data_IF_687314679496
#
_entry.id   IF_687314679496
#
_cell.length_a   1.000
_cell.length_b   1.000
_cell.length_c   1.000
_cell.angle_alpha   90.00
_cell.angle_beta   90.00
_cell.angle_gamma   90.00
#
_symmetry.space_group_name_H-M   'P 1'
#
loop_
_entity.id
_entity.type
_entity.pdbx_description
1 polymer ?
#
# COMPACT_ATOMS: atom_id res chain seq x y z
N UNK A 1 -3.01 -31.48 5.91
CA UNK A 1 -2.58 -30.04 5.99
C UNK A 1 -3.45 -29.14 5.14
N UNK A 2 -4.38 -28.03 5.34
CA UNK A 2 -4.78 -27.19 4.56
C UNK A 2 -3.64 -25.99 4.68
N UNK A 3 -3.14 -25.69 4.01
CA UNK A 3 -2.10 -24.43 3.99
C UNK A 3 -3.41 -23.32 4.03
N UNK A 4 -3.10 -22.64 5.97
CA UNK A 4 -3.73 -21.55 6.17
C UNK A 4 -3.29 -20.43 5.25
N UNK A 5 -4.64 -20.17 4.86
CA UNK A 5 -4.46 -19.00 3.65
C UNK A 5 -4.10 -17.80 4.16
N UNK A 6 -2.68 -17.28 4.71
CA UNK A 6 -2.10 -15.92 5.05
C UNK A 6 -2.71 -15.25 3.95
N UNK A 7 -3.03 -13.51 4.75
CA UNK A 7 -2.81 -12.43 3.94
C UNK A 7 -1.60 -12.06 4.26
N UNK A 8 -0.62 -11.27 3.01
CA UNK A 8 0.10 -10.99 3.27
C UNK A 8 -0.18 -9.58 3.17
N UNK A 9 0.31 -8.54 3.94
CA UNK A 9 0.40 -6.97 3.83
C UNK A 9 1.80 -6.41 3.70
N UNK A 10 1.43 -5.44 2.85
CA UNK A 10 2.79 -4.60 1.92
C UNK A 10 2.73 -3.66 2.47
N UNK A 11 2.98 -2.38 3.44
CA UNK A 11 3.68 -1.00 3.96
C UNK A 11 4.57 -0.67 2.90
N UNK A 12 4.10 0.00 1.88
CA UNK A 12 4.06 0.56 0.54
C UNK A 12 5.83 2.08 1.28
N UNK A 13 5.07 2.29 2.04
CA UNK A 13 5.54 3.94 2.82
C UNK A 13 6.75 3.63 3.92
N UNK A 14 6.35 2.39 4.69
CA UNK A 14 7.55 2.02 6.13
C UNK A 14 5.76 2.26 7.33
N UNK A 15 6.55 2.08 8.27
CA UNK A 15 5.03 1.74 9.29
C UNK A 15 5.59 3.20 10.62
N UNK A 16 5.03 3.48 11.14
CA UNK A 16 5.03 4.18 12.30
C UNK A 16 5.91 3.17 13.50
N UNK A 17 5.59 1.83 13.79
CA UNK A 17 6.34 1.19 14.36
C UNK A 17 7.29 0.72 13.97
N UNK A 18 8.30 1.01 12.64
CA UNK A 18 9.51 0.86 11.79
C UNK A 18 10.33 1.59 12.54
N UNK A 19 11.53 0.93 12.70
CA UNK A 19 12.92 1.69 13.27
C UNK A 19 14.23 1.59 12.18
N UNK A 20 14.94 2.50 11.62
CA UNK A 20 16.58 1.89 11.44
C UNK A 20 17.62 2.94 11.41
N UNK A 21 18.26 2.84 11.73
CA UNK A 21 19.94 3.32 11.97
C UNK A 21 20.14 4.77 10.89
N UNK A 22 20.33 4.36 9.74
CA UNK A 22 20.24 5.24 8.72
C UNK A 22 18.68 4.62 7.40
N UNK A 23 18.34 5.37 7.07
CA UNK A 23 17.15 5.28 5.83
C UNK A 23 18.13 5.07 4.65
N UNK A 24 18.89 5.15 3.83
CA UNK A 24 19.43 4.95 2.96
C UNK A 24 20.55 3.86 2.71
N UNK A 25 20.68 3.18 4.04
CA UNK A 25 21.98 1.95 3.74
C UNK A 25 20.90 0.58 4.09
N UNK A 26 21.68 -0.91 3.94
CA UNK A 26 20.84 -1.76 4.33
C UNK A 26 20.71 -2.05 6.05
N UNK A 27 20.50 -0.80 6.66
CA UNK A 27 20.62 -1.52 8.16
C UNK A 27 19.26 -2.49 8.39
N UNK A 28 19.49 -2.78 9.92
CA UNK A 28 18.19 -3.78 10.11
C UNK A 28 17.19 -3.02 10.14
N UNK A 29 15.76 -3.34 10.03
CA UNK A 29 14.52 -2.85 10.71
C UNK A 29 14.52 -3.19 12.58
N UNK A 30 14.12 -2.50 12.94
CA UNK A 30 13.71 -2.50 14.39
C UNK A 30 11.95 -2.49 14.25
N UNK A 31 11.24 -3.51 14.76
CA UNK A 31 10.23 -3.50 15.32
C UNK A 31 9.65 -3.37 16.17
N UNK A 32 8.84 -1.92 16.30
CA UNK A 32 8.42 -1.61 17.82
C UNK A 32 6.77 -2.26 17.91
N UNK A 33 6.18 -3.36 18.91
CA UNK A 33 5.38 -3.88 19.10
C UNK A 33 4.64 -3.03 20.24
N UNK A 34 3.47 -3.05 20.33
CA UNK A 34 2.64 -2.63 21.63
C UNK A 34 2.58 -3.46 23.25
N UNK A 35 3.00 -5.00 22.65
CA UNK A 35 2.89 -5.93 23.43
C UNK A 35 4.32 -6.10 23.80
N UNK A 36 5.35 -5.11 23.09
CA UNK A 36 6.68 -5.11 23.85
C UNK A 36 7.07 -4.55 25.02
N UNK A 37 7.39 -5.46 26.20
CA UNK A 37 7.55 -4.92 27.24
C UNK A 37 8.66 -4.47 27.46
N UNK A 38 8.99 -2.83 28.20
CA UNK A 38 9.67 -2.29 28.34
C UNK A 38 11.34 -2.83 28.78
N UNK A 39 11.01 -4.18 29.18
CA UNK A 39 12.10 -5.03 29.55
C UNK A 39 12.65 -5.92 28.50
N UNK A 40 11.94 -5.68 27.34
CA UNK A 40 12.25 -7.04 26.40
C UNK A 40 13.47 -5.92 25.76
N UNK A 41 14.76 -7.18 24.93
CA UNK A 41 15.97 -6.65 24.52
C UNK A 41 15.45 -5.92 23.09
N UNK A 42 14.44 -5.80 22.15
CA UNK A 42 14.27 -5.37 21.06
C UNK A 42 13.54 -3.40 21.60
N UNK A 43 13.10 -3.79 23.16
CA UNK A 43 12.78 -2.34 23.19
C UNK A 43 13.99 -1.48 23.78
N UNK A 44 15.07 -2.24 24.58
CA UNK A 44 16.29 -1.98 24.73
C UNK A 44 17.04 -1.50 23.64
N UNK A 45 16.78 -2.39 23.11
CA UNK A 45 17.79 -2.30 21.51
C UNK A 45 17.56 -0.48 20.56
N UNK A 46 15.91 -0.14 20.53
CA UNK A 46 15.27 0.68 20.18
C UNK A 46 15.91 2.06 20.98
N UNK A 47 15.58 2.13 22.24
CA UNK A 47 15.37 3.45 22.82
C UNK A 47 16.95 3.69 23.39
N UNK A 48 18.22 2.54 23.44
CA UNK A 48 19.73 2.86 23.90
C UNK A 48 20.01 3.42 22.76
N UNK A 49 19.57 3.60 21.71
CA UNK A 49 20.61 4.01 20.27
C UNK A 49 19.53 5.16 19.72
N UNK A 50 20.45 6.62 20.17
CA UNK A 50 19.81 7.91 20.02
C UNK A 50 19.96 8.34 18.31
N UNK A 51 19.97 7.12 17.44
CA UNK A 51 20.73 6.99 15.93
C UNK A 51 19.28 7.00 15.31
N UNK A 52 18.55 5.82 16.05
CA UNK A 52 17.43 5.70 15.76
C UNK A 52 16.42 6.23 14.95
N UNK A 53 15.67 6.15 13.69
CA UNK A 53 14.58 7.13 13.45
C UNK A 53 13.58 6.37 12.76
N UNK A 54 12.53 6.82 12.77
CA UNK A 54 11.42 5.72 12.21
C UNK A 54 11.62 6.07 10.69
N UNK A 55 11.39 4.58 10.38
CA UNK A 55 10.92 4.18 8.62
C UNK A 55 9.45 4.72 7.93
N UNK A 56 9.46 5.53 8.35
CA UNK A 56 8.52 6.54 7.26
C UNK A 56 8.70 7.28 5.76
N UNK A 57 8.12 7.06 4.57
CA UNK A 57 8.47 7.63 3.91
C UNK A 57 7.38 8.39 3.94
N UNK A 58 7.23 10.05 4.08
CA UNK A 58 6.23 10.91 3.58
C UNK A 58 5.53 11.15 2.42
N UNK A 59 4.15 11.85 2.55
CA UNK A 59 3.67 11.66 0.93
C UNK A 59 4.17 13.11 0.64
N UNK A 60 5.40 13.45 -0.05
CA UNK A 60 6.64 14.40 -0.54
C UNK A 60 6.61 14.28 -2.00
N UNK A 61 6.75 15.08 -3.29
CA UNK A 61 7.12 15.07 -4.21
C UNK A 61 8.27 14.25 -4.83
N UNK A 62 9.64 14.97 -3.60
CA UNK A 62 10.56 14.34 -4.28
C UNK A 62 10.92 12.87 -2.90
N UNK A 63 11.17 12.24 -3.35
CA UNK A 63 11.39 10.84 -2.24
C UNK A 63 12.08 10.11 -3.01
N UNK A 64 13.07 10.39 -3.76
CA UNK A 64 14.47 9.52 -4.33
C UNK A 64 15.09 9.27 -3.54
N UNK A 65 15.92 9.93 -2.24
CA UNK A 65 16.58 9.53 -1.29
C UNK A 65 15.88 8.40 -0.19
N UNK A 66 14.56 8.52 -0.08
CA UNK A 66 13.66 7.77 0.66
C UNK A 66 13.13 6.04 0.23
N UNK A 67 13.92 5.79 -1.08
CA UNK A 67 13.05 4.42 -1.20
C UNK A 67 14.46 3.71 -1.39
N UNK A 68 15.78 4.25 -1.13
CA UNK A 68 16.94 3.31 -1.27
C UNK A 68 17.11 2.52 -0.15
N UNK A 69 16.44 2.73 0.68
CA UNK A 69 16.52 1.00 1.96
C UNK A 69 15.97 -0.25 1.42
N UNK A 70 16.52 -0.83 1.18
CA UNK A 70 16.69 -2.50 0.55
C UNK A 70 15.41 -3.43 1.06
N UNK A 71 15.02 -3.24 2.16
CA UNK A 71 13.60 -3.23 2.35
C UNK A 71 12.31 -3.12 1.65
N UNK A 72 12.90 -1.56 1.72
CA UNK A 72 11.27 -1.07 1.23
C UNK A 72 11.46 -1.12 -0.38
N UNK A 73 12.37 -1.22 -0.93
CA UNK A 73 12.64 -1.71 -2.61
C UNK A 73 11.89 -3.13 -2.52
N UNK A 74 12.16 -4.40 -1.42
CA UNK A 74 11.40 -5.21 -1.56
C UNK A 74 10.13 -4.89 -1.41
N UNK A 75 9.51 -4.48 -1.04
CA UNK A 75 8.28 -4.55 -0.86
C UNK A 75 7.08 -3.98 -1.96
N UNK A 76 8.11 -2.68 -2.62
CA UNK A 76 7.90 -2.10 -3.62
C UNK A 76 7.89 -3.66 -5.00
N UNK A 77 8.88 -4.47 -4.73
CA UNK A 77 8.99 -5.29 -5.97
C UNK A 77 8.05 -6.45 -5.47
N UNK A 78 7.16 -6.62 -4.42
CA UNK A 78 6.42 -7.75 -4.04
C UNK A 78 4.68 -6.79 -4.58
N UNK A 79 4.78 -5.93 -4.30
CA UNK A 79 3.45 -5.01 -4.75
C UNK A 79 3.32 -4.98 -6.25
N UNK A 80 4.33 -4.96 -6.83
CA UNK A 80 4.47 -4.72 -8.47
C UNK A 80 3.99 -6.41 -8.92
N UNK A 81 4.63 -7.29 -8.37
CA UNK A 81 4.40 -8.60 -8.78
C UNK A 81 2.81 -9.03 -8.68
N UNK A 82 2.44 -8.64 -6.92
CA UNK A 82 0.96 -9.02 -6.64
C UNK A 82 -0.26 -8.37 -7.30
N UNK A 83 -0.07 -6.90 -8.04
CA UNK A 83 -0.82 -6.03 -8.81
C UNK A 83 -0.66 -6.75 -10.27
N UNK A 84 0.37 -7.16 -10.59
CA UNK A 84 0.94 -7.94 -11.85
C UNK A 84 0.09 -8.58 -12.08
N UNK A 85 -0.17 -9.98 -11.19
CA UNK A 85 -0.81 -11.26 -11.07
C UNK A 85 -2.11 -10.93 -10.82
N UNK A 86 -2.74 -10.48 -10.08
CA UNK A 86 -4.29 -9.96 -9.67
C UNK A 86 -5.11 -9.41 -10.77
N UNK A 87 -6.39 -10.64 -11.20
CA UNK A 87 -7.49 -10.12 -11.79
C UNK A 87 -8.14 -8.95 -11.62
N UNK A 88 -8.61 -9.38 -10.52
CA UNK A 88 -9.64 -8.04 -9.64
C UNK A 88 -8.72 -7.57 -8.55
N UNK A 89 -8.61 -6.38 -8.01
CA UNK A 89 -7.68 -4.74 -7.56
C UNK A 89 -9.33 -4.10 -7.10
N UNK A 90 -8.75 -4.07 -5.60
CA UNK A 90 -10.33 -3.36 -4.87
C UNK A 90 -9.07 -2.64 -4.18
N UNK A 91 -9.57 -1.02 -4.24
CA UNK A 91 -9.04 -0.04 -4.08
C UNK A 91 -9.96 0.63 -3.06
N UNK A 92 -9.66 1.23 -1.66
CA UNK A 92 -10.14 1.84 -0.71
C UNK A 92 -9.84 3.16 -0.12
N UNK A 93 -10.72 3.74 -0.49
CA UNK A 93 -10.29 5.23 0.25
C UNK A 93 -9.00 5.79 -0.60
N UNK A 94 -7.96 5.55 -1.57
CA UNK A 94 -6.96 6.20 -2.05
C UNK A 94 -7.50 6.42 -3.23
N UNK A 95 -7.30 7.64 -3.67
CA UNK A 95 -7.34 8.79 -4.99
C UNK A 95 -6.46 9.30 -5.64
N UNK A 96 -5.45 8.76 -5.58
CA UNK A 96 -4.35 8.39 -6.57
C UNK A 96 -4.26 10.37 -6.59
N UNK A 97 -3.32 10.64 -5.55
CA UNK A 97 -3.01 12.23 -5.44
C UNK A 97 -1.68 12.48 -6.48
N UNK A 98 -1.83 13.71 -6.82
CA UNK A 98 -0.72 13.99 -7.63
C UNK A 98 0.60 14.02 -6.39
N UNK A 99 0.70 13.99 -5.41
CA UNK A 99 1.81 13.93 -4.34
C UNK A 99 2.80 12.80 -4.25
N UNK A 100 1.59 11.51 -4.50
CA UNK A 100 2.33 10.42 -4.41
C UNK A 100 2.18 9.62 -6.17
N UNK A 101 3.22 9.68 -6.84
CA UNK A 101 3.24 9.98 -8.11
C UNK A 101 3.94 8.32 -8.01
N UNK A 102 4.94 7.69 -7.25
CA UNK A 102 5.45 6.73 -7.28
C UNK A 102 4.38 5.19 -6.86
N UNK A 103 2.74 6.09 -6.73
CA UNK A 103 1.97 4.71 -6.39
C UNK A 103 1.12 4.69 -7.65
N UNK A 104 1.36 6.11 -8.57
CA UNK A 104 0.77 5.61 -10.14
C UNK A 104 1.56 4.93 -11.09
N UNK A 105 2.69 5.32 -10.56
CA UNK A 105 4.24 4.87 -11.92
C UNK A 105 3.69 3.28 -11.30
N UNK A 106 3.90 2.36 -9.80
CA UNK A 106 3.77 1.02 -9.63
C UNK A 106 2.65 0.36 -10.63
N UNK A 107 1.66 1.21 -10.55
CA UNK A 107 0.07 0.32 -10.84
C UNK A 107 0.25 0.85 -12.47
N UNK A 108 0.71 1.72 -13.15
CA UNK A 108 0.84 1.59 -14.84
C UNK A 108 1.52 0.97 -15.18
N UNK A 109 2.54 0.73 -14.05
CA UNK A 109 4.13 -0.40 -14.69
C UNK A 109 3.58 -1.83 -14.75
N UNK A 110 2.85 -2.45 -13.67
CA UNK A 110 2.48 -3.40 -13.35
C UNK A 110 1.46 -4.00 -13.87
N UNK A 111 1.06 -3.32 -14.74
CA UNK A 111 -0.60 -3.17 -15.67
C UNK A 111 -0.60 -2.99 -16.68
N UNK A 112 0.94 -2.19 -17.76
CA UNK A 112 0.93 -1.99 -19.16
C UNK A 112 0.72 -2.99 -20.28
N UNK A 113 0.89 -4.07 -19.90
CA UNK A 113 0.46 -5.07 -20.29
C UNK A 113 -0.71 -6.06 -20.38
N UNK A 114 -1.31 -5.42 -19.40
CA UNK A 114 -2.40 -6.60 -19.00
C UNK A 114 -3.47 -6.48 -19.21
N UNK A 115 -4.43 -7.23 -20.26
CA UNK A 115 -5.92 -6.86 -20.89
C UNK A 115 -6.70 -7.18 -19.51
N UNK A 116 -6.51 -8.60 -18.81
CA UNK A 116 -7.47 -8.93 -17.93
C UNK A 116 -7.30 -8.88 -17.01
N UNK A 117 -8.01 -7.63 -16.26
CA UNK A 117 -8.04 -7.12 -14.99
C UNK A 117 -8.78 -6.25 -15.11
N UNK A 118 -9.48 -5.90 -13.62
CA UNK A 118 -10.85 -5.02 -13.20
C UNK A 118 -10.43 -4.77 -11.63
N UNK A 119 -10.82 -2.84 -11.44
CA UNK A 119 -10.24 -2.36 -10.64
C UNK A 119 -11.53 -1.94 -10.24
N UNK A 120 -11.98 -2.21 -8.86
CA UNK A 120 -13.13 -1.98 -8.03
C UNK A 120 -12.44 -0.57 -6.98
N UNK A 121 -13.24 0.40 -7.42
CA UNK A 121 -13.17 1.59 -6.09
C UNK A 121 -13.84 1.82 -5.34
N UNK A 122 -13.77 1.52 -3.53
CA UNK A 122 -14.39 1.90 -2.90
C UNK A 122 -14.24 2.65 -2.18
N UNK A 123 -14.92 4.16 -2.24
CA UNK A 123 -14.87 5.60 -2.03
C UNK A 123 -15.90 6.02 -1.02
N UNK A 124 -16.12 7.20 -0.78
CA UNK A 124 -17.25 7.68 -0.33
C UNK A 124 -17.87 8.33 -1.52
N UNK A 125 -18.99 8.90 -1.89
CA UNK A 125 -19.49 9.44 -3.41
C UNK A 125 -19.26 11.02 -3.54
N UNK A 126 -18.83 11.57 -2.41
CA UNK A 126 -18.10 13.16 -2.51
C UNK A 126 -16.94 12.85 -3.82
N UNK A 127 -17.19 14.09 -4.70
CA UNK A 127 -16.12 14.33 -6.05
C UNK A 127 -16.25 13.04 -6.59
N UNK A 128 -17.27 12.52 -6.93
CA UNK A 128 -17.60 10.87 -7.75
C UNK A 128 -16.34 11.68 -9.25
N UNK A 129 -16.90 12.41 -9.83
CA UNK A 129 -16.56 12.90 -10.92
C UNK A 129 -15.10 13.00 -11.20
N UNK A 130 -14.61 13.96 -9.88
CA UNK A 130 -13.13 14.17 -10.06
C UNK A 130 -12.38 12.56 -9.63
N UNK A 131 -12.90 11.87 -9.03
CA UNK A 131 -11.96 10.44 -9.19
C UNK A 131 -12.31 9.71 -10.10
N UNK A 132 -13.56 10.13 -11.08
CA UNK A 132 -14.00 9.01 -12.21
C UNK A 132 -12.58 9.69 -13.24
N UNK A 133 -12.55 10.79 -13.33
CA UNK A 133 -12.06 11.49 -14.04
C UNK A 133 -10.46 11.09 -13.92
N UNK A 134 -9.83 10.76 -13.00
CA UNK A 134 -8.45 10.72 -12.39
C UNK A 134 -8.05 9.29 -12.59
N UNK A 135 -9.03 8.44 -12.20
CA UNK A 135 -8.84 6.78 -12.40
C UNK A 135 -8.68 6.81 -13.45
N UNK A 136 -9.54 7.19 -14.71
CA UNK A 136 -9.78 6.54 -16.15
C UNK A 136 -8.66 7.64 -17.01
N UNK A 137 -7.96 8.56 -16.57
CA UNK A 137 -6.45 9.00 -16.89
C UNK A 137 -5.26 8.21 -16.28
N UNK A 138 -5.50 7.43 -15.39
CA UNK A 138 -4.39 6.19 -14.82
C UNK A 138 -4.64 4.79 -15.39
N UNK A 139 -5.93 4.62 -15.39
CA UNK A 139 -6.27 2.90 -15.78
C UNK A 139 -6.66 2.84 -17.51
N UNK A 140 -7.24 3.93 -17.69
CA UNK A 140 -8.32 3.95 -19.00
C UNK A 140 -10.03 3.96 -18.62
N UNK A 141 -10.68 4.13 -19.92
CA UNK A 141 -12.16 3.82 -19.90
C UNK A 141 -12.14 2.64 -19.66
N UNK A 142 -13.29 2.48 -18.86
CA UNK A 142 -13.76 1.03 -18.83
C UNK A 142 -13.22 -0.23 -17.81
N UNK A 143 -12.00 0.26 -17.08
CA UNK A 143 -11.15 -0.55 -16.82
C UNK A 143 -11.49 -0.73 -15.11
N UNK A 144 -12.16 0.48 -14.69
CA UNK A 144 -12.93 0.84 -13.14
C UNK A 144 -14.46 0.53 -12.78
N UNK A 145 -14.63 -0.04 -11.65
CA UNK A 145 -15.99 0.11 -11.37
C UNK A 145 -15.91 1.12 -10.53
N UNK A 146 -17.06 1.76 -9.75
CA UNK A 146 -17.49 3.43 -8.81
C UNK A 146 -18.47 2.70 -8.35
N UNK A 147 -19.26 1.49 -8.57
CA UNK A 147 -19.98 0.71 -7.80
C UNK A 147 -20.79 0.96 -6.72
N UNK A 148 -19.09 0.80 -5.68
CA UNK A 148 -18.95 0.84 -4.03
C UNK A 148 -18.38 2.50 -4.07
N UNK A 149 -18.81 3.46 -5.05
CA UNK A 149 -18.13 4.84 -4.27
C UNK A 149 -19.91 5.29 -3.88
N UNK A 150 -20.10 4.96 -2.67
CA UNK A 150 -21.07 5.17 -1.90
C UNK A 150 -21.48 5.59 -0.19
N UNK A 151 -22.51 5.67 0.44
CA UNK A 151 -21.96 6.00 1.61
C UNK A 151 -22.09 4.19 2.53
N UNK A 152 -22.87 3.48 2.40
CA UNK A 152 -22.61 1.92 2.61
C UNK A 152 -21.93 1.18 1.79
N UNK A 153 -20.90 1.76 1.60
CA UNK A 153 -19.38 1.48 0.70
C UNK A 153 -19.03 -0.35 1.22
N UNK A 154 -18.77 0.18 2.17
CA UNK A 154 -17.60 -1.78 3.23
C UNK A 154 -19.44 -2.47 3.18
N UNK A 155 -20.40 -2.62 3.21
CA UNK A 155 -21.28 -3.05 3.61
C UNK A 155 -21.65 -4.18 2.28
N UNK A 156 -21.74 -3.37 1.10
CA UNK A 156 -21.88 -3.77 0.05
C UNK A 156 -20.79 -4.28 -0.84
N UNK A 157 -19.89 -3.70 -0.42
CA UNK A 157 -18.29 -4.99 -0.45
C UNK A 157 -18.41 -6.28 0.23
N UNK A 158 -18.47 -6.16 0.96
CA UNK A 158 -18.87 -7.44 1.81
C UNK A 158 -19.65 -8.64 1.62
N UNK A 159 -21.34 -7.67 1.00
CA UNK A 159 -21.96 -8.92 -0.05
C UNK A 159 -21.16 -9.13 -1.18
N UNK A 160 -20.51 -8.49 -1.74
CA UNK A 160 -20.10 -8.58 -3.18
C UNK A 160 -18.53 -10.05 -3.02
N UNK A 161 -17.94 -9.51 -1.86
CA UNK A 161 -16.88 -10.80 -1.39
C UNK A 161 -17.31 -12.26 -1.21
N UNK A 162 -18.77 -12.16 -0.87
CA UNK A 162 -19.49 -12.98 -0.17
C UNK A 162 -20.03 -14.14 -1.66
N UNK A 163 -20.12 -13.28 -2.35
CA UNK A 163 -20.95 -13.74 -3.73
C UNK A 163 -19.88 -14.75 -4.69
N UNK A 164 -18.64 -14.21 -4.14
CA UNK A 164 -17.66 -14.80 -4.90
C UNK A 164 -16.67 -16.12 -4.28
N UNK A 165 -16.86 -15.95 -2.99
CA UNK A 165 -16.39 -17.24 -2.28
C UNK A 165 -17.34 -18.26 -1.73
#
# INVERSE_FOLDING_TARGET
>A
MAKKNSTEIVKLHGSINWYCDQIYQNSPIYFYSHNTSKESEEYQKIIGKESLRQLIIPPILDKTNNYNHIEIQSLWKKAFKAIQKAKNIYIYGFSFPITDLSVVYLFKSALQNKQDYKIYVINTKSHIDDKKKRYNEIFGKGKCDFSFCCDDNLEKLAKHLNKKF
#
